data_IF_799084600123
#
_entry.id   IF_799084600123
#
_cell.length_a   1.000
_cell.length_b   1.000
_cell.length_c   1.000
_cell.angle_alpha   90.00
_cell.angle_beta   90.00
_cell.angle_gamma   90.00
#
_symmetry.space_group_name_H-M   'P 1'
#
loop_
_entity.id
_entity.type
_entity.pdbx_description
1 polymer ?
#
# COMPACT_ATOMS: atom_id res chain seq x y z
N UNK A 1 3.18 5.88 -2.58
CA UNK A 1 3.04 6.06 -3.84
C UNK A 1 1.96 5.78 -3.97
N UNK A 2 0.99 5.69 -5.15
CA UNK A 2 -0.06 5.32 -5.79
C UNK A 2 0.52 4.34 -7.13
N UNK A 3 1.44 4.96 -7.90
CA UNK A 3 2.19 4.16 -8.49
C UNK A 3 2.75 3.08 -8.22
N UNK A 4 3.20 2.93 -6.84
CA UNK A 4 3.56 2.13 -5.98
C UNK A 4 2.61 0.82 -5.68
N UNK A 5 1.26 0.95 -5.55
CA UNK A 5 0.03 0.39 -5.37
C UNK A 5 -0.24 -0.05 -6.97
N UNK A 6 -0.63 0.66 -7.68
CA UNK A 6 -0.56 0.33 -8.92
C UNK A 6 0.53 -0.73 -9.94
N UNK A 7 1.58 -0.41 -9.59
CA UNK A 7 2.79 -1.92 -9.93
C UNK A 7 2.21 -2.82 -9.02
N UNK A 8 1.98 -2.99 -7.42
CA UNK A 8 2.08 -3.89 -7.12
C UNK A 8 0.86 -4.94 -7.70
N UNK A 9 -0.29 -4.27 -7.94
CA UNK A 9 -1.57 -4.94 -8.16
C UNK A 9 -1.38 -5.23 -9.39
N UNK A 10 -0.76 -4.36 -10.69
CA UNK A 10 -0.20 -4.71 -11.99
C UNK A 10 0.92 -6.18 -11.60
N UNK A 11 1.62 -6.31 -10.77
CA UNK A 11 2.44 -7.45 -10.42
C UNK A 11 1.34 -8.46 -10.30
N UNK A 12 1.03 -8.73 -9.66
CA UNK A 12 -0.35 -9.70 -8.92
C UNK A 12 -0.95 -9.79 -9.75
N UNK A 13 -1.34 -9.31 -10.95
CA UNK A 13 -1.99 -9.69 -12.26
C UNK A 13 -1.64 -10.42 -13.42
N UNK A 14 -0.12 -9.78 -13.57
CA UNK A 14 0.73 -10.44 -14.11
C UNK A 14 0.91 -11.84 -13.90
N UNK A 15 1.23 -12.18 -12.74
CA UNK A 15 1.43 -13.90 -11.88
C UNK A 15 0.22 -14.35 -12.09
N UNK A 16 -0.69 -13.57 -12.56
CA UNK A 16 -2.28 -15.01 -12.92
C UNK A 16 -2.68 -14.66 -14.48
N UNK A 17 -2.30 -13.94 -15.03
CA UNK A 17 -2.75 -13.67 -16.54
C UNK A 17 -1.27 -12.99 -17.14
N UNK A 18 -0.94 -14.02 -18.54
CA UNK A 18 0.19 -13.09 -19.18
C UNK A 18 -1.12 -12.67 -20.38
N UNK A 19 -0.39 -11.48 -21.23
CA UNK A 19 -1.07 -10.36 -22.03
C UNK A 19 -2.05 -9.77 -22.49
N UNK A 20 -1.97 -8.73 -20.81
CA UNK A 20 -3.21 -7.65 -20.67
C UNK A 20 -2.57 -6.65 -21.25
N UNK A 21 -2.94 -5.90 -22.37
CA UNK A 21 -2.27 -4.61 -22.71
C UNK A 21 -3.09 -3.62 -21.81
N UNK A 22 -2.20 -2.96 -21.16
CA UNK A 22 -2.50 -2.10 -20.08
C UNK A 22 -3.15 -0.49 -19.92
N UNK A 23 -3.37 -0.30 -21.37
CA UNK A 23 -3.41 1.35 -21.70
C UNK A 23 -4.58 1.56 -21.42
N UNK A 24 -5.63 0.85 -21.54
CA UNK A 24 -6.78 0.78 -21.14
C UNK A 24 -7.41 0.16 -19.89
N UNK A 25 -6.54 -0.91 -19.32
CA UNK A 25 -6.53 -1.19 -18.17
C UNK A 25 -6.58 -0.26 -16.70
N UNK A 26 -5.58 0.33 -16.88
CA UNK A 26 -5.44 1.63 -15.77
C UNK A 26 -6.89 2.31 -14.86
N UNK A 27 -7.75 3.29 -16.04
CA UNK A 27 -9.17 3.36 -15.67
C UNK A 27 -9.62 2.37 -14.48
N UNK A 28 -10.19 1.49 -15.17
CA UNK A 28 -11.19 0.28 -14.52
C UNK A 28 -10.21 -0.14 -12.91
N UNK A 29 -8.89 -0.90 -13.02
CA UNK A 29 -7.98 -1.02 -12.66
C UNK A 29 -8.06 -0.08 -11.19
N UNK A 30 -8.17 1.17 -11.74
CA UNK A 30 -7.99 2.27 -10.31
C UNK A 30 -9.21 2.16 -10.03
N UNK A 31 -10.25 2.32 -10.55
CA UNK A 31 -12.27 2.41 -9.95
C UNK A 31 -12.04 0.90 -9.22
N UNK A 32 -11.82 -0.08 -9.99
CA UNK A 32 -11.66 -1.09 -8.89
C UNK A 32 -11.37 -1.11 -7.38
N UNK A 33 -9.71 -0.65 -7.56
CA UNK A 33 -8.89 -0.44 -6.35
C UNK A 33 -9.67 0.80 -5.26
N UNK A 34 -10.24 1.53 -5.70
CA UNK A 34 -10.98 2.62 -5.13
C UNK A 34 -12.48 2.00 -4.70
N UNK A 35 -13.21 1.51 -5.25
CA UNK A 35 -14.42 0.69 -4.34
C UNK A 35 -13.89 -0.51 -3.63
N UNK A 36 -12.88 -1.41 -3.71
CA UNK A 36 -12.26 -2.47 -2.74
C UNK A 36 -12.07 -1.49 -1.64
N UNK A 37 -11.21 -0.40 -1.28
CA UNK A 37 -10.77 0.49 -0.15
C UNK A 37 -12.35 1.22 0.71
N UNK A 38 -13.03 1.66 -0.10
CA UNK A 38 -14.38 1.98 0.26
C UNK A 38 -15.47 0.93 0.74
N UNK A 39 -15.25 -0.24 0.06
CA UNK A 39 -15.77 -1.46 1.11
C UNK A 39 -15.22 -1.68 2.18
N UNK A 40 -13.71 -1.95 2.27
CA UNK A 40 -13.16 -2.21 3.25
C UNK A 40 -13.51 -0.89 4.56
N UNK A 41 -13.87 0.13 4.29
CA UNK A 41 -13.57 0.87 4.69
C UNK A 41 -14.98 0.94 5.55
N UNK A 42 -15.90 0.52 4.77
CA UNK A 42 -17.62 0.66 5.52
C UNK A 42 -17.46 -0.53 6.15
N UNK A 43 -17.05 -1.85 6.04
CA UNK A 43 -17.10 -2.88 6.57
C UNK A 43 -16.62 -2.97 8.24
N UNK A 44 -15.39 -2.12 8.14
CA UNK A 44 -14.24 -1.29 9.12
C UNK A 44 -15.37 -0.65 10.11
N UNK A 45 -16.13 -0.05 9.40
CA UNK A 45 -16.73 1.60 10.70
C UNK A 45 -18.42 1.31 10.50
N UNK A 46 -19.08 -0.15 10.23
CA UNK A 46 -20.08 -1.20 10.46
C UNK A 46 -20.23 -2.47 11.60
N UNK A 47 -18.94 -2.15 11.65
CA UNK A 47 -18.04 -3.80 12.89
C UNK A 47 -17.98 -5.09 12.09
N UNK A 48 -18.20 -5.28 10.62
CA UNK A 48 -17.94 -6.36 10.04
C UNK A 48 -16.74 -6.68 10.09
N UNK A 49 -15.82 -6.11 10.40
CA UNK A 49 -14.74 -6.81 10.54
C UNK A 49 -14.40 -5.84 12.12
N UNK A 50 -14.00 -6.44 12.69
CA UNK A 50 -13.66 -6.35 14.43
C UNK A 50 -12.47 -5.72 14.34
N UNK A 51 -12.36 -4.58 15.01
CA UNK A 51 -11.18 -3.52 14.87
C UNK A 51 -10.19 -3.97 15.70
N UNK A 52 -10.09 -5.34 16.51
CA UNK A 52 -9.23 -5.90 17.20
C UNK A 52 -8.40 -6.92 16.13
N UNK A 53 -8.60 -7.23 14.98
CA UNK A 53 -8.36 -7.72 13.96
C UNK A 53 -7.68 -7.13 13.20
N UNK A 54 -7.51 -5.76 12.92
CA UNK A 54 -6.69 -5.32 12.00
C UNK A 54 -5.64 -3.93 13.00
N UNK A 55 -4.52 -4.09 12.37
CA UNK A 55 -3.34 -3.36 12.59
C UNK A 55 -3.15 -2.66 11.37
N UNK A 56 -3.45 -1.06 11.34
CA UNK A 56 -2.90 -0.29 10.37
C UNK A 56 -1.56 -0.01 10.37
N UNK A 57 -0.54 -0.14 9.41
CA UNK A 57 0.65 0.65 9.33
C UNK A 57 1.03 1.09 8.35
N UNK A 58 1.56 2.52 8.37
CA UNK A 58 1.94 3.88 7.26
C UNK A 58 2.82 2.84 7.00
N UNK A 59 3.72 3.16 5.82
CA UNK A 59 4.61 3.21 5.39
C UNK A 59 5.52 3.86 5.59
N UNK A 60 5.46 5.55 5.66
CA UNK A 60 6.39 6.60 6.01
C UNK A 60 6.64 6.23 7.69
N UNK A 61 5.97 5.94 8.73
CA UNK A 61 5.92 5.33 10.19
C UNK A 61 7.13 4.41 10.19
N UNK A 62 6.51 3.02 8.97
CA UNK A 62 7.45 2.12 8.91
C UNK A 62 9.41 2.27 8.62
N UNK A 63 8.83 3.15 8.13
CA UNK A 63 10.36 3.81 6.93
C UNK A 63 11.11 5.03 7.96
N UNK A 64 10.64 5.14 8.64
CA UNK A 64 10.95 6.25 9.99
C UNK A 64 11.61 5.60 11.45
N UNK A 65 10.72 4.70 11.96
CA UNK A 65 11.09 3.86 13.10
C UNK A 65 10.10 2.65 12.96
N UNK A 66 11.13 1.62 12.26
CA UNK A 66 10.98 0.39 12.18
C UNK A 66 11.09 -0.71 13.21
N UNK A 67 11.86 -0.24 14.05
CA UNK A 67 11.83 -1.15 15.67
C UNK A 67 10.44 -0.66 16.38
N UNK A 68 9.87 0.26 16.44
CA UNK A 68 9.00 1.01 17.16
C UNK A 68 7.24 0.12 16.45
N UNK A 69 7.67 0.78 14.48
CA UNK A 69 6.43 0.19 14.27
C UNK A 69 6.14 -1.41 14.28
N UNK A 70 6.92 -2.12 14.46
CA UNK A 70 7.17 -4.09 14.87
C UNK A 70 6.95 -3.96 15.59
N UNK A 71 7.07 -3.60 16.96
CA UNK A 71 6.56 -4.20 18.50
C UNK A 71 5.61 -3.06 18.94
N UNK A 72 4.88 -2.10 17.91
CA UNK A 72 3.54 -2.07 17.82
C UNK A 72 2.88 -3.01 17.41
N UNK A 73 2.59 -3.38 16.19
CA UNK A 73 1.86 -4.34 15.64
C UNK A 73 2.08 -6.02 16.48
N UNK A 74 3.44 -6.31 16.85
CA UNK A 74 2.79 -7.23 17.68
C UNK A 74 2.56 -7.53 18.82
N UNK A 75 2.88 -6.34 19.85
CA UNK A 75 2.07 -5.64 20.86
C UNK A 75 0.16 -5.59 21.08
N UNK A 76 -0.26 -5.31 19.58
CA UNK A 76 -1.62 -5.18 18.88
C UNK A 76 -2.00 -6.65 19.27
N UNK A 77 -1.10 -7.69 17.96
CA UNK A 77 -1.83 -8.70 18.08
C UNK A 77 -1.55 -9.74 19.15
N UNK A 78 -1.32 -9.14 20.46
CA UNK A 78 -0.76 -10.12 21.49
C UNK A 78 0.42 -11.14 21.13
N UNK A 79 1.42 -10.90 20.55
CA UNK A 79 2.85 -11.88 20.39
C UNK A 79 3.86 -11.01 20.63
N UNK A 80 4.45 -12.37 20.97
CA UNK A 80 6.10 -12.12 21.55
C UNK A 80 6.99 -11.77 20.47
N UNK A 81 7.49 -10.47 20.87
CA UNK A 81 8.33 -10.41 19.47
C UNK A 81 10.30 -10.69 20.08
N UNK A 82 10.64 -11.47 19.73
CA UNK A 82 11.99 -11.81 19.78
C UNK A 82 12.70 -10.74 19.55
N UNK A 83 14.37 -10.32 20.20
CA UNK A 83 15.18 -9.42 19.59
C UNK A 83 16.01 -9.57 18.22
N UNK A 84 16.29 -10.87 17.98
CA UNK A 84 17.11 -11.85 17.36
C UNK A 84 15.89 -11.49 15.97
N UNK A 85 14.71 -11.40 15.75
CA UNK A 85 13.44 -11.37 14.78
C UNK A 85 13.91 -9.89 14.33
N UNK A 86 13.34 -8.96 15.32
CA UNK A 86 13.74 -7.62 15.26
C UNK A 86 15.12 -7.07 14.33
N UNK A 87 16.07 -7.56 14.83
CA UNK A 87 17.78 -7.41 14.09
C UNK A 87 17.58 -8.02 13.20
N UNK A 88 17.09 -8.87 12.47
CA UNK A 88 16.91 -9.55 11.12
C UNK A 88 16.30 -8.67 9.99
N UNK A 89 15.15 -7.86 10.44
CA UNK A 89 14.17 -7.43 9.71
C UNK A 89 15.00 -5.77 9.77
N UNK A 90 15.33 -5.58 10.56
CA UNK A 90 16.18 -4.08 10.37
C UNK A 90 17.65 -4.25 9.53
N UNK A 91 18.45 -5.55 9.51
CA UNK A 91 19.64 -5.82 8.73
C UNK A 91 18.62 -6.25 7.51
N UNK A 92 17.55 -6.61 7.18
CA UNK A 92 17.16 -6.53 5.60
C UNK A 92 17.17 -5.46 5.03
N UNK A 93 16.16 -4.42 5.85
CA UNK A 93 16.11 -3.62 5.23
C UNK A 93 17.00 -2.33 5.27
N UNK A 94 18.03 -2.35 5.78
CA UNK A 94 19.39 -1.69 5.49
C UNK A 94 20.14 -2.66 4.37
N UNK A 95 20.16 -3.66 4.49
CA UNK A 95 20.64 -4.38 3.15
C UNK A 95 20.03 -4.14 1.99
N UNK A 96 18.84 -3.57 1.78
CA UNK A 96 18.02 -3.08 0.49
C UNK A 96 17.51 -1.46 0.18
N UNK A 97 19.00 -1.00 0.16
CA UNK A 97 18.81 0.80 0.28
C UNK A 97 17.39 0.96 -1.18
N UNK A 98 16.35 1.65 -0.97
CA UNK A 98 15.70 2.24 -1.90
C UNK A 98 16.00 2.64 -2.94
N UNK A 99 15.80 2.39 -4.18
CA UNK A 99 16.27 2.54 -6.04
C UNK A 99 17.08 1.41 -6.38
N UNK A 100 17.39 0.01 -5.61
CA UNK A 100 17.73 -1.05 -6.27
C UNK A 100 16.85 -1.88 -7.53
N UNK A 101 15.25 -0.92 -7.38
CA UNK A 101 14.78 -1.47 -8.75
C UNK A 101 14.97 -0.43 -9.51
N UNK A 102 15.08 0.77 -10.65
CA UNK A 102 14.71 1.91 -11.29
C UNK A 102 14.07 2.28 -11.32
N UNK A 103 13.83 3.99 -11.12
CA UNK A 103 12.50 4.64 -11.21
C UNK A 103 11.74 4.02 -12.45
N UNK A 104 11.77 2.65 -13.09
CA UNK A 104 10.79 2.69 -14.52
C UNK A 104 9.19 3.65 -13.74
N UNK A 105 9.52 4.78 -13.97
CA UNK A 105 9.00 6.13 -13.86
C UNK A 105 7.71 5.74 -15.30
N UNK A 106 6.82 4.76 -15.25
CA UNK A 106 5.70 4.70 -16.10
C UNK A 106 4.72 5.89 -15.21
N UNK A 107 4.71 7.05 -16.51
CA UNK A 107 3.57 8.18 -15.84
C UNK A 107 2.38 7.94 -15.91
N UNK A 108 1.54 8.26 -15.15
CA UNK A 108 -0.17 7.95 -14.67
C UNK A 108 -0.29 7.79 -16.29
N UNK A 109 -0.34 9.03 -17.57
CA UNK A 109 -0.42 9.19 -18.62
C UNK A 109 -0.70 7.88 -19.53
N UNK A 110 0.60 7.30 -19.36
CA UNK A 110 1.07 5.94 -20.06
C UNK A 110 0.22 4.44 -19.51
N UNK A 111 -0.69 5.31 -18.51
CA UNK A 111 -1.88 3.71 -18.44
C UNK A 111 -3.33 4.51 -18.18
N UNK A 112 -3.14 5.89 -19.34
CA UNK A 112 -4.69 6.34 -19.32
C UNK A 112 -5.20 6.63 -17.98
N UNK A 113 -4.32 7.12 -16.79
CA UNK A 113 -4.76 8.15 -15.76
C UNK A 113 -4.40 9.49 -15.73
N UNK A 114 -5.50 10.18 -15.33
CA UNK A 114 -4.73 11.91 -14.68
C UNK A 114 -4.73 12.05 -13.54
N UNK A 115 -3.94 12.18 -13.12
CA UNK A 115 -3.08 12.83 -11.65
C UNK A 115 -4.40 13.31 -10.79
N UNK A 116 -5.06 14.63 -11.65
CA UNK A 116 -5.77 15.03 -10.35
C UNK A 116 -7.32 14.69 -10.14
N UNK A 117 -7.45 13.69 -11.19
CA UNK A 117 -8.54 12.37 -11.10
C UNK A 117 -8.77 11.34 -10.21
N UNK A 118 -7.42 11.10 -10.29
CA UNK A 118 -6.70 9.94 -8.86
C UNK A 118 -6.50 10.73 -7.47
N UNK A 119 -6.09 11.87 -7.62
CA UNK A 119 -6.00 12.56 -6.15
C UNK A 119 -7.79 12.81 -5.74
N UNK A 120 -8.91 13.49 -6.34
CA UNK A 120 -10.03 13.28 -6.53
C UNK A 120 -10.39 11.98 -5.97
N UNK A 121 -10.12 10.57 -6.95
CA UNK A 121 -10.83 9.13 -6.75
C UNK A 121 -10.28 8.71 -5.48
N UNK A 122 -9.13 9.10 -4.89
CA UNK A 122 -8.50 8.73 -3.64
C UNK A 122 -8.62 9.47 -2.12
N UNK A 123 -9.43 10.41 -2.35
CA UNK A 123 -9.52 11.46 -0.85
C UNK A 123 -10.03 10.67 -0.04
N UNK A 124 -11.13 9.64 -0.48
CA UNK A 124 -11.71 9.34 0.88
C UNK A 124 -11.06 8.80 1.74
N UNK A 125 -9.93 7.61 0.84
CA UNK A 125 -8.85 6.93 1.72
C UNK A 125 -7.94 8.28 2.72
N UNK A 126 -7.55 9.18 1.86
CA UNK A 126 -6.13 9.80 2.18
C UNK A 126 -6.86 9.93 3.26
N UNK A 127 -8.24 10.79 3.50
CA UNK A 127 -8.44 11.71 4.82
C UNK A 127 -9.04 10.48 5.93
N UNK A 128 -9.09 9.46 5.43
CA UNK A 128 -9.68 8.00 6.58
C UNK A 128 -8.44 8.10 7.48
N UNK A 129 -7.12 8.22 6.87
CA UNK A 129 -5.60 7.81 7.19
C UNK A 129 -4.60 8.35 6.94
N UNK A 130 -5.07 9.63 6.71
CA UNK A 130 -3.97 10.97 6.49
C UNK A 130 -2.86 10.49 6.18
N UNK A 131 -3.03 10.10 4.61
CA UNK A 131 -2.25 9.80 3.89
C UNK A 131 -1.43 11.01 2.99
N UNK A 132 -0.39 11.40 2.87
CA UNK A 132 0.13 12.47 2.41
C UNK A 132 -0.06 12.23 0.51
N UNK A 133 -0.42 13.20 -0.12
CA UNK A 133 0.43 13.11 -1.15
C UNK A 133 1.82 13.14 -1.76
N UNK A 134 2.25 12.03 -1.94
CA UNK A 134 3.03 12.52 -2.71
C UNK A 134 3.39 13.61 -4.23
N UNK A 135 4.42 14.18 -4.30
CA UNK A 135 4.62 14.82 -5.42
C UNK A 135 5.54 13.77 -6.67
#
# INVERSE_FOLDING_TARGET
SLPSMINLMGTLRRMRCEGVDVSDAGPRVARGNAHMLQQEIEKRADGRIPAAQVVDVRYHDLMRDLPGTIRAVYGRAGWDLRDDVLARMQEYVARRPRGAHGAHAYSLEAVGLEREREVERFAFYRERYDVPLEG
#
